data_IF_261224074087
#
_entry.id   IF_261224074087
#
_cell.length_a   1.000
_cell.length_b   1.000
_cell.length_c   1.000
_cell.angle_alpha   90.00
_cell.angle_beta   90.00
_cell.angle_gamma   90.00
#
_symmetry.space_group_name_H-M   'P 1'
#
loop_
_entity.id
_entity.type
_entity.pdbx_description
1 polymer ?
#
# COMPACT_ATOMS: atom_id res chain seq x y z
N UNK A 1 7.28 -8.57 -9.08
CA UNK A 1 8.54 -8.52 -8.65
C UNK A 1 8.65 -7.23 -7.75
N UNK A 2 9.71 -8.03 -6.55
CA UNK A 2 9.79 -7.31 -4.94
C UNK A 2 11.38 -6.54 -5.44
N UNK A 3 11.47 -5.21 -5.47
CA UNK A 3 12.54 -4.12 -5.97
C UNK A 3 12.87 -4.37 -4.66
N UNK A 4 14.31 -4.28 -4.26
CA UNK A 4 14.96 -3.97 -3.01
C UNK A 4 14.97 -2.55 -2.82
N UNK A 5 14.98 -2.45 -1.29
CA UNK A 5 14.79 -0.50 -0.94
C UNK A 5 15.99 -0.15 -1.23
N UNK A 6 17.24 -0.63 -1.30
CA UNK A 6 18.03 -0.19 -2.05
C UNK A 6 18.15 0.61 -3.31
N UNK A 7 17.58 -0.52 -4.28
CA UNK A 7 17.06 -0.14 -5.47
C UNK A 7 16.43 0.90 -5.57
N UNK A 8 14.75 1.26 -4.64
CA UNK A 8 14.02 2.29 -4.39
C UNK A 8 14.84 3.40 -4.29
N UNK A 9 15.88 3.62 -3.37
CA UNK A 9 16.67 4.55 -2.95
C UNK A 9 17.17 4.88 -3.96
N UNK A 10 17.37 4.01 -4.91
CA UNK A 10 18.37 4.69 -6.32
C UNK A 10 17.50 5.81 -6.87
N UNK A 11 16.52 4.84 -7.02
CA UNK A 11 15.13 5.86 -8.37
C UNK A 11 15.24 7.07 -7.50
N UNK A 12 14.75 6.73 -6.00
CA UNK A 12 14.62 8.42 -5.64
C UNK A 12 15.76 9.28 -5.24
N UNK A 13 17.14 9.02 -5.47
CA UNK A 13 18.24 9.74 -5.41
C UNK A 13 18.52 9.95 -6.47
N UNK A 14 18.04 9.07 -8.05
CA UNK A 14 18.51 9.64 -9.39
C UNK A 14 17.32 10.76 -9.31
N UNK A 15 16.09 10.66 -8.79
CA UNK A 15 14.96 11.65 -8.84
C UNK A 15 15.46 12.91 -8.36
N UNK A 16 16.03 13.07 -7.13
CA UNK A 16 16.60 14.68 -6.63
C UNK A 16 17.31 14.81 -7.14
N UNK A 17 18.61 14.45 -7.88
CA UNK A 17 19.68 14.74 -8.61
C UNK A 17 19.61 15.15 -9.92
N UNK A 18 18.36 14.65 -10.56
CA UNK A 18 18.06 15.30 -11.71
C UNK A 18 16.82 15.90 -12.15
N UNK A 19 16.30 16.05 -10.83
CA UNK A 19 15.03 17.10 -10.55
C UNK A 19 15.35 18.33 -10.69
N UNK A 20 14.30 18.89 -11.84
CA UNK A 20 14.97 20.86 -11.15
C UNK A 20 13.23 21.22 -10.87
N UNK A 21 13.37 21.98 -9.67
CA UNK A 21 12.19 22.71 -9.31
C UNK A 21 11.88 23.94 -10.28
N UNK A 22 10.76 24.00 -10.93
CA UNK A 22 9.75 24.78 -11.91
C UNK A 22 8.66 25.00 -11.24
N UNK A 23 8.33 25.99 -11.06
CA UNK A 23 7.20 26.82 -10.20
C UNK A 23 6.85 25.84 -8.43
N UNK A 24 8.41 25.48 -8.07
CA UNK A 24 7.75 24.41 -6.96
C UNK A 24 7.52 23.34 -6.97
N UNK A 25 7.12 22.81 -8.57
CA UNK A 25 6.89 21.25 -8.59
C UNK A 25 8.55 21.00 -9.17
N UNK A 26 8.63 20.13 -8.51
CA UNK A 26 9.65 18.76 -9.14
C UNK A 26 9.52 18.35 -10.64
N UNK A 27 10.45 19.29 -11.74
CA UNK A 27 9.93 18.51 -12.68
C UNK A 27 11.28 17.35 -13.12
N UNK A 28 10.93 16.10 -13.34
CA UNK A 28 12.20 15.12 -13.67
C UNK A 28 11.69 14.03 -14.80
N UNK A 29 12.57 13.52 -15.61
CA UNK A 29 12.54 12.85 -16.56
C UNK A 29 12.53 10.85 -15.97
N UNK A 30 10.95 10.37 -15.63
CA UNK A 30 11.43 8.96 -15.97
C UNK A 30 12.11 8.07 -16.46
N UNK A 31 12.82 8.84 -18.12
CA UNK A 31 13.60 7.45 -19.12
C UNK A 31 15.07 8.05 -18.57
N UNK A 32 15.08 9.18 -18.28
CA UNK A 32 16.53 9.51 -17.41
C UNK A 32 16.66 8.41 -15.99
N UNK A 33 15.82 8.78 -15.51
CA UNK A 33 15.88 7.81 -14.15
C UNK A 33 16.32 6.02 -14.60
N UNK A 34 14.94 5.88 -15.22
CA UNK A 34 15.21 4.37 -15.85
C UNK A 34 17.03 4.04 -16.30
N UNK A 35 17.46 4.70 -17.30
CA UNK A 35 18.61 4.37 -17.80
C UNK A 35 19.92 4.54 -16.84
N UNK A 36 19.75 5.52 -16.04
CA UNK A 36 20.32 5.10 -14.88
C UNK A 36 20.67 4.07 -14.03
N UNK A 37 19.39 3.47 -14.06
CA UNK A 37 18.92 2.26 -13.05
C UNK A 37 19.59 1.54 -13.55
N UNK A 38 19.41 1.28 -14.79
CA UNK A 38 19.84 0.19 -15.92
C UNK A 38 21.07 0.37 -15.83
N UNK A 39 21.77 1.39 -15.80
CA UNK A 39 23.07 1.29 -16.13
C UNK A 39 24.33 0.69 -14.52
N UNK A 40 23.48 1.28 -13.69
CA UNK A 40 23.84 1.00 -12.35
C UNK A 40 23.70 -0.89 -12.28
N UNK A 41 22.71 -1.08 -12.26
CA UNK A 41 22.22 -2.32 -12.18
C UNK A 41 22.31 -3.37 -12.88
N UNK A 42 22.66 -3.14 -14.47
CA UNK A 42 22.83 -3.92 -15.43
C UNK A 42 23.15 -5.50 -15.39
N UNK A 43 24.29 -5.69 -14.24
CA UNK A 43 24.06 -7.57 -14.16
C UNK A 43 23.47 -7.78 -13.45
N UNK A 44 22.51 -7.60 -12.95
CA UNK A 44 20.88 -8.02 -12.44
C UNK A 44 20.08 -8.56 -13.34
N UNK A 45 20.56 -9.98 -13.51
CA UNK A 45 19.12 -10.75 -14.46
C UNK A 45 17.82 -10.46 -14.13
N UNK A 46 17.33 -9.13 -13.64
CA UNK A 46 16.26 -8.53 -13.43
C UNK A 46 15.79 -7.42 -14.63
N UNK A 47 16.83 -7.33 -15.46
CA UNK A 47 16.62 -6.59 -16.51
C UNK A 47 15.47 -7.02 -17.34
N UNK A 48 14.34 -7.60 -17.41
CA UNK A 48 12.99 -7.32 -17.81
C UNK A 48 11.87 -7.01 -16.79
N UNK A 49 11.82 -5.37 -17.10
CA UNK A 49 10.63 -4.26 -16.60
C UNK A 49 11.09 -3.96 -15.23
N UNK A 50 11.91 -3.08 -15.04
CA UNK A 50 11.91 -1.28 -14.73
C UNK A 50 10.58 -0.99 -15.03
N UNK A 51 9.61 -0.74 -14.59
CA UNK A 51 8.18 -0.26 -15.58
C UNK A 51 8.76 1.48 -14.90
N UNK A 52 8.39 1.99 -16.03
CA UNK A 52 7.82 3.59 -15.45
C UNK A 52 7.13 3.86 -14.51
N UNK A 53 6.06 3.01 -14.56
CA UNK A 53 4.98 2.95 -13.24
C UNK A 53 5.55 2.89 -11.42
N UNK A 54 6.48 2.10 -11.74
CA UNK A 54 6.89 1.83 -10.34
C UNK A 54 7.71 2.78 -10.10
N UNK A 55 8.70 3.51 -10.91
CA UNK A 55 9.27 4.51 -11.02
C UNK A 55 8.66 5.59 -10.52
N UNK A 56 7.26 5.74 -11.33
CA UNK A 56 6.67 6.95 -10.88
C UNK A 56 6.17 6.54 -9.25
N UNK A 57 5.52 5.43 -8.99
CA UNK A 57 4.78 5.27 -7.71
C UNK A 57 6.13 5.41 -6.80
N UNK A 58 6.87 5.12 -6.78
CA UNK A 58 7.84 5.03 -5.59
C UNK A 58 8.42 7.10 -4.87
N UNK A 59 8.30 7.54 -6.40
CA UNK A 59 8.60 9.15 -6.42
C UNK A 59 7.63 9.95 -5.87
N UNK A 60 6.01 9.27 -6.29
CA UNK A 60 5.22 9.64 -5.48
C UNK A 60 5.02 9.69 -4.00
N UNK A 61 5.51 8.00 -3.81
CA UNK A 61 5.30 7.67 -2.82
C UNK A 61 6.45 8.80 -1.85
N UNK A 62 7.72 8.71 -2.14
CA UNK A 62 8.65 9.55 -1.66
C UNK A 62 7.97 10.97 -1.39
N UNK A 63 7.78 11.78 -2.30
CA UNK A 63 7.34 12.83 -2.23
C UNK A 63 5.97 13.06 -1.28
N UNK A 64 5.32 11.98 -0.97
CA UNK A 64 4.20 12.20 0.06
C UNK A 64 4.63 11.69 1.38
N UNK A 65 5.41 10.77 1.59
CA UNK A 65 5.64 10.77 2.67
C UNK A 65 6.94 10.56 3.75
N UNK A 66 8.01 11.15 2.70
CA UNK A 66 9.69 11.35 3.50
C UNK A 66 9.98 9.37 2.42
N UNK A 67 9.84 8.48 2.77
CA UNK A 67 9.71 7.53 2.48
C UNK A 67 9.64 6.60 1.48
N UNK A 68 11.30 5.59 1.07
CA UNK A 68 11.09 4.88 0.25
C UNK A 68 9.66 2.89 0.19
N UNK A 69 10.32 3.55 1.84
CA UNK A 69 9.82 2.08 2.32
C UNK A 69 8.31 1.88 2.01
N UNK A 70 7.50 1.08 1.64
CA UNK A 70 6.13 0.53 1.70
C UNK A 70 5.71 0.36 3.11
N UNK A 71 5.12 1.02 3.99
CA UNK A 71 4.39 1.65 4.97
C UNK A 71 3.82 -0.49 5.40
N UNK A 72 4.43 -0.54 6.00
CA UNK A 72 3.47 -1.62 6.84
C UNK A 72 2.30 -1.56 7.21
N UNK A 73 1.78 -2.17 6.22
CA UNK A 73 -0.34 -2.27 6.48
C UNK A 73 -0.32 -2.64 7.77
N UNK A 74 -0.85 -1.97 8.65
CA UNK A 74 -1.20 -2.16 9.75
C UNK A 74 -2.02 -3.87 9.38
N UNK A 75 -1.76 -5.05 9.90
CA UNK A 75 -1.78 -6.41 9.39
C UNK A 75 -3.45 -5.95 9.32
N UNK A 76 -4.39 -7.22 8.91
CA UNK A 76 -6.20 -7.43 9.42
C UNK A 76 -6.23 -7.28 10.57
N UNK A 77 -7.11 -6.29 11.28
CA UNK A 77 -7.37 -6.20 13.04
C UNK A 77 -7.50 -8.03 13.21
N UNK A 78 -7.30 -8.52 14.68
CA UNK A 78 -7.54 -9.60 14.51
C UNK A 78 -8.87 -9.67 15.03
N UNK A 79 -9.14 -10.87 14.49
CA UNK A 79 -11.38 -11.26 15.09
C UNK A 79 -11.48 -11.01 15.92
N UNK A 80 -12.49 -9.90 16.39
CA UNK A 80 -12.60 -10.41 17.92
C UNK A 80 -12.93 -11.11 18.78
N UNK A 81 -12.76 -11.77 19.60
CA UNK A 81 -13.52 -12.97 20.23
C UNK A 81 -15.13 -12.61 20.75
N UNK A 82 -15.43 -12.04 20.38
CA UNK A 82 -17.21 -11.02 20.11
C UNK A 82 -17.40 -11.50 19.02
N UNK A 83 -16.81 -11.05 17.70
CA UNK A 83 -17.04 -11.87 15.92
C UNK A 83 -17.34 -13.02 15.91
N UNK A 84 -16.72 -13.68 16.99
CA UNK A 84 -16.40 -15.39 16.55
C UNK A 84 -17.52 -15.80 17.33
N UNK A 85 -17.60 -15.44 18.95
CA UNK A 85 -19.18 -15.69 19.35
C UNK A 85 -20.34 -15.95 18.92
N UNK A 86 -20.06 -14.26 17.84
CA UNK A 86 -21.56 -14.12 17.36
C UNK A 86 -21.90 -14.68 16.32
N UNK A 87 -20.63 -15.88 15.46
CA UNK A 87 -20.87 -16.14 14.57
C UNK A 87 -21.29 -17.70 14.70
N UNK A 88 -20.43 -18.37 15.97
CA UNK A 88 -21.19 -19.42 16.63
C UNK A 88 -22.48 -19.55 17.10
N UNK A 89 -23.05 -18.29 17.91
CA UNK A 89 -24.29 -17.83 18.21
C UNK A 89 -25.66 -18.27 17.18
N UNK A 90 -25.34 -17.58 15.50
CA UNK A 90 -25.44 -17.17 14.64
C UNK A 90 -25.66 -19.05 13.79
N UNK A 91 -24.65 -19.38 14.11
CA UNK A 91 -24.79 -20.95 13.37
C UNK A 91 -25.42 -21.74 14.38
N UNK A 92 -25.38 -21.60 15.65
CA UNK A 92 -26.11 -22.76 16.29
C UNK A 92 -27.69 -22.02 16.62
N UNK A 93 -28.46 -21.04 16.54
CA UNK A 93 -29.76 -20.64 17.49
C UNK A 93 -29.81 -19.27 16.56
N UNK A 94 -29.77 -19.02 14.77
CA UNK A 94 -30.46 -17.86 14.42
C UNK A 94 -30.77 -16.74 14.60
N UNK A 95 -32.36 -17.47 15.01
CA UNK A 95 -33.20 -16.08 16.34
C UNK A 95 -33.12 -15.67 17.37
N UNK A 96 -32.21 -16.22 18.62
CA UNK A 96 -31.71 -15.76 19.42
C UNK A 96 -30.71 -14.68 18.95
N UNK A 97 -29.37 -14.67 18.17
CA UNK A 97 -28.60 -14.20 17.29
C UNK A 97 -29.37 -12.35 16.68
N UNK A 98 -30.46 -13.20 16.13
CA UNK A 98 -31.60 -11.94 15.74
C UNK A 98 -32.33 -10.78 16.34
N UNK A 99 -32.50 -11.58 17.81
CA UNK A 99 -33.37 -10.94 18.46
C UNK A 99 -32.33 -10.76 19.39
N UNK A 100 -31.07 -11.07 19.69
CA UNK A 100 -29.99 -9.80 20.75
C UNK A 100 -30.30 -8.43 19.41
N UNK A 101 -29.64 -8.91 18.28
CA UNK A 101 -28.83 -7.73 17.45
C UNK A 101 -30.44 -6.70 17.03
N UNK A 102 -31.68 -7.48 17.02
CA UNK A 102 -32.29 -6.29 17.11
C UNK A 102 -32.68 -5.58 18.65
N UNK A 103 -32.22 -6.13 19.81
CA UNK A 103 -32.44 -5.15 20.99
C UNK A 103 -30.80 -4.41 21.24
N UNK A 104 -29.88 -5.01 20.26
CA UNK A 104 -28.88 -3.93 20.49
C UNK A 104 -28.77 -2.63 19.42
N UNK A 105 -29.77 -3.32 18.16
CA UNK A 105 -29.92 -1.83 17.30
C UNK A 105 -31.36 -1.31 17.76
N UNK A 106 -31.42 -1.30 18.88
CA UNK A 106 -32.97 -0.71 19.04
C UNK A 106 -34.27 -0.04 18.33
N UNK A 107 -33.98 -1.35 16.98
CA UNK A 107 -35.68 -1.58 16.34
C UNK A 107 -36.18 -2.06 17.35
N UNK A 108 -37.32 -1.65 17.29
CA UNK A 108 -38.46 -2.95 18.27
C UNK A 108 -39.12 -3.33 16.84
N UNK A 109 -39.26 -4.93 17.18
CA UNK A 109 -39.54 -5.91 16.50
C UNK A 109 -41.24 -5.25 15.99
N UNK A 110 -41.77 -5.15 15.03
CA UNK A 110 -43.38 -5.11 15.01
C UNK A 110 -43.86 -6.29 15.09
N UNK A 111 -45.12 -6.06 15.87
CA UNK A 111 -45.92 -7.07 16.57
C UNK A 111 -46.72 -7.43 14.93
#
# INVERSE_FOLDING_TARGET
MIYSVEQNTFIVMSYCRNGTFVNGVCVYSVIVCKQEYLTKYRDLTIQETLSEVHIRDIINRFVRTGSVDKEKSPGRPSVSEEVVNNLRLLEQNPQTFLTRLSQQSGVPGAT
#
